data_IF_921527471966
#
_entry.id   IF_921527471966
#
_cell.length_a   1.000
_cell.length_b   1.000
_cell.length_c   1.000
_cell.angle_alpha   90.00
_cell.angle_beta   90.00
_cell.angle_gamma   90.00
#
_symmetry.space_group_name_H-M   'P 1'
#
loop_
_entity.id
_entity.type
_entity.pdbx_description
1 polymer ?
#
# COMPACT_ATOMS: atom_id res chain seq x y z
N UNK A 1 -64.23 18.72 39.85
CA UNK A 1 -62.88 17.15 39.74
C UNK A 1 -62.58 16.60 40.97
N UNK A 2 -63.07 15.92 41.71
CA UNK A 2 -62.52 14.97 42.83
C UNK A 2 -61.68 13.74 42.16
N UNK A 3 -60.46 14.08 42.59
CA UNK A 3 -59.46 12.41 42.23
C UNK A 3 -59.89 11.84 43.63
N UNK A 4 -60.45 10.52 43.91
CA UNK A 4 -60.35 10.04 44.86
C UNK A 4 -58.93 8.78 45.00
N UNK A 5 -58.53 9.48 45.80
CA UNK A 5 -57.14 8.71 45.89
C UNK A 5 -56.73 7.38 45.89
N UNK A 6 -57.63 6.46 46.80
CA UNK A 6 -57.94 4.91 47.03
C UNK A 6 -58.81 3.81 46.02
N UNK A 7 -59.70 4.48 45.02
CA UNK A 7 -60.32 4.29 44.09
C UNK A 7 -60.21 4.20 42.35
N UNK A 8 -59.32 5.10 42.18
CA UNK A 8 -58.38 5.28 40.72
C UNK A 8 -59.87 6.08 39.66
N UNK A 9 -61.09 6.19 40.09
CA UNK A 9 -62.53 6.81 39.86
C UNK A 9 -63.02 8.33 39.36
N UNK A 10 -62.54 8.66 38.65
CA UNK A 10 -62.86 10.09 37.93
C UNK A 10 -64.20 10.53 38.62
N UNK A 11 -64.78 11.51 39.56
CA UNK A 11 -66.01 11.89 39.95
C UNK A 11 -66.16 13.02 38.91
N UNK A 12 -67.47 13.34 37.90
CA UNK A 12 -67.50 14.56 37.22
C UNK A 12 -68.93 14.83 38.02
N UNK A 13 -68.72 15.95 38.98
CA UNK A 13 -70.16 16.20 39.24
C UNK A 13 -70.81 17.27 38.25
N UNK A 14 -72.23 17.05 38.17
CA UNK A 14 -72.98 19.10 37.40
C UNK A 14 -74.31 18.55 38.18
N UNK A 15 -73.90 19.88 38.66
CA UNK A 15 -75.37 20.17 39.23
C UNK A 15 -76.39 20.79 38.37
N UNK A 16 -77.12 20.98 38.93
CA UNK A 16 -79.02 21.69 38.23
C UNK A 16 -79.88 22.01 38.88
N UNK A 17 -80.89 22.62 39.02
CA UNK A 17 -81.84 23.26 39.49
C UNK A 17 -83.23 22.68 38.93
N UNK A 18 -83.96 21.61 39.81
CA UNK A 18 -85.34 22.25 39.06
C UNK A 18 -86.36 22.98 38.95
N UNK A 19 -87.46 22.77 38.35
CA UNK A 19 -88.05 24.06 38.62
C UNK A 19 -89.27 24.33 39.59
N UNK A 20 -89.32 23.40 40.42
CA UNK A 20 -89.78 23.78 41.84
C UNK A 20 -89.17 23.55 43.00
N UNK A 21 -87.27 24.53 42.52
CA UNK A 21 -86.60 25.02 43.16
C UNK A 21 -85.74 23.96 44.07
N UNK A 22 -85.48 23.02 43.77
CA UNK A 22 -84.78 21.55 44.41
C UNK A 22 -83.83 21.46 43.77
N UNK A 23 -82.32 21.56 44.46
CA UNK A 23 -80.95 21.29 43.85
C UNK A 23 -80.84 19.60 43.27
N UNK A 24 -80.62 19.39 42.29
CA UNK A 24 -80.41 17.80 41.86
C UNK A 24 -78.73 18.07 41.32
N UNK A 25 -78.52 16.76 41.86
CA UNK A 25 -76.38 16.19 41.24
C UNK A 25 -76.40 15.15 40.27
N UNK A 26 -76.57 15.31 39.10
CA UNK A 26 -75.64 13.94 38.34
C UNK A 26 -74.18 13.79 38.45
N UNK A 27 -73.83 12.42 39.01
CA UNK A 27 -72.80 11.90 39.33
C UNK A 27 -72.31 11.34 37.86
N UNK A 28 -71.07 11.01 37.53
CA UNK A 28 -71.12 10.51 36.24
C UNK A 28 -69.58 9.93 36.68
N UNK A 29 -69.30 8.34 37.36
CA UNK A 29 -68.26 7.78 37.71
C UNK A 29 -67.49 7.20 36.63
N UNK A 30 -66.87 7.96 36.24
CA UNK A 30 -65.43 6.61 35.24
C UNK A 30 -64.27 6.16 35.42
N UNK A 31 -64.59 4.74 35.49
CA UNK A 31 -63.29 4.08 36.11
C UNK A 31 -62.36 4.54 35.30
N UNK A 32 -61.15 5.13 35.63
CA UNK A 32 -59.79 5.31 34.89
C UNK A 32 -59.39 4.20 34.43
N UNK A 33 -59.51 3.25 35.13
CA UNK A 33 -58.89 1.97 34.31
C UNK A 33 -59.32 1.69 32.92
N UNK A 34 -60.96 2.10 33.03
CA UNK A 34 -61.51 1.73 31.40
C UNK A 34 -61.21 2.34 30.26
N UNK A 35 -60.23 3.77 30.79
CA UNK A 35 -59.80 4.77 29.78
C UNK A 35 -58.05 4.01 29.13
N UNK A 36 -57.76 3.58 29.87
CA UNK A 36 -56.05 3.03 30.10
C UNK A 36 -56.40 2.19 28.71
N UNK A 37 -56.66 0.77 28.60
CA UNK A 37 -56.67 0.02 27.72
C UNK A 37 -55.93 0.25 26.37
N UNK A 38 -56.36 1.15 25.86
CA UNK A 38 -56.17 1.68 24.25
C UNK A 38 -55.12 2.29 24.64
N UNK A 39 -54.59 3.52 25.28
CA UNK A 39 -53.33 3.85 25.89
C UNK A 39 -52.33 2.45 26.13
N UNK A 40 -53.18 1.87 27.08
CA UNK A 40 -51.64 0.67 27.14
C UNK A 40 -51.09 -0.43 25.81
N UNK A 41 -51.80 -0.53 24.80
CA UNK A 41 -51.94 -0.93 23.73
C UNK A 41 -51.14 -0.39 22.63
N UNK A 42 -51.22 1.04 22.54
CA UNK A 42 -50.60 2.21 21.83
C UNK A 42 -49.21 2.34 22.43
N UNK A 43 -48.57 2.59 23.84
CA UNK A 43 -47.45 1.98 24.15
C UNK A 43 -46.89 1.10 24.27
N UNK A 44 -47.00 -0.05 23.86
CA UNK A 44 -46.81 -1.12 24.27
C UNK A 44 -46.00 -1.87 22.48
N UNK A 45 -47.25 -1.16 21.86
CA UNK A 45 -46.76 -0.85 19.88
C UNK A 45 -46.04 -0.18 19.57
N UNK A 46 -46.01 0.97 20.15
CA UNK A 46 -44.63 2.14 20.02
C UNK A 46 -43.36 1.59 20.80
N UNK A 47 -43.41 0.64 21.25
CA UNK A 47 -41.96 0.16 22.09
C UNK A 47 -41.50 -1.05 21.49
N UNK A 48 -42.55 -1.46 21.12
CA UNK A 48 -41.82 -2.58 19.93
C UNK A 48 -41.72 -2.25 19.04
N UNK A 49 -42.34 -1.27 17.76
CA UNK A 49 -41.75 -0.55 17.02
C UNK A 49 -40.33 -0.28 16.91
N UNK A 50 -40.12 0.64 18.14
CA UNK A 50 -39.42 1.51 18.55
C UNK A 50 -37.88 0.30 18.38
N UNK A 51 -38.35 -0.33 19.36
CA UNK A 51 -36.81 -1.67 19.13
C UNK A 51 -36.57 -2.84 18.00
N UNK A 52 -38.09 -2.65 16.84
CA UNK A 52 -37.50 -2.78 15.82
C UNK A 52 -36.72 -2.32 14.99
N UNK A 53 -37.18 -1.09 14.87
CA UNK A 53 -36.29 0.04 14.57
C UNK A 53 -35.09 -0.13 14.75
N UNK A 54 -34.58 -0.12 16.50
CA UNK A 54 -33.30 0.08 16.88
C UNK A 54 -32.33 -1.25 16.16
N UNK A 55 -33.01 -2.17 16.27
CA UNK A 55 -32.57 -3.86 15.88
C UNK A 55 -32.27 -3.44 14.32
N UNK A 56 -32.81 -3.65 13.51
CA UNK A 56 -32.88 -2.92 11.60
C UNK A 56 -31.50 -2.03 11.73
N UNK A 57 -31.58 -1.12 12.70
CA UNK A 57 -30.85 0.14 12.26
C UNK A 57 -29.31 0.01 12.62
N UNK A 58 -29.51 -0.76 13.59
CA UNK A 58 -28.12 -1.80 14.08
C UNK A 58 -27.68 -2.52 13.14
N UNK A 59 -28.33 -3.61 12.91
CA UNK A 59 -27.75 -4.54 11.34
C UNK A 59 -27.36 -3.90 10.50
N UNK A 60 -28.16 -2.97 9.84
CA UNK A 60 -27.91 -2.37 8.40
C UNK A 60 -26.47 -1.37 9.04
N UNK A 61 -26.47 -0.64 10.08
CA UNK A 61 -25.10 0.05 10.23
C UNK A 61 -23.61 -1.36 10.41
N UNK A 62 -23.92 -2.40 10.85
CA UNK A 62 -23.21 -3.08 11.20
C UNK A 62 -22.46 -3.71 9.91
N UNK A 63 -23.35 -4.18 9.18
CA UNK A 63 -23.09 -4.92 7.27
C UNK A 63 -22.05 -3.71 7.27
N UNK A 64 -23.12 -2.30 6.80
CA UNK A 64 -22.24 -1.05 6.42
C UNK A 64 -20.30 -0.93 6.61
N UNK A 65 -20.48 -1.03 8.20
CA UNK A 65 -19.64 -0.87 8.80
C UNK A 65 -18.05 -1.80 8.36
N UNK A 66 -19.00 -3.47 8.21
CA UNK A 66 -17.94 -4.35 8.19
C UNK A 66 -17.68 -4.12 6.26
N UNK A 67 -18.59 -3.78 5.21
CA UNK A 67 -17.95 -3.83 4.10
C UNK A 67 -17.57 -2.43 3.88
N UNK A 68 -17.63 -1.70 4.23
CA UNK A 68 -17.13 -0.20 4.02
C UNK A 68 -15.56 0.02 4.31
N UNK A 69 -15.67 -1.35 5.99
CA UNK A 69 -14.03 -0.79 6.71
C UNK A 69 -13.04 -1.90 6.59
N UNK A 70 -13.64 -2.87 7.74
CA UNK A 70 -13.11 -3.89 7.99
C UNK A 70 -12.67 -4.84 6.63
N UNK A 71 -13.58 -5.30 6.10
CA UNK A 71 -13.01 -5.39 4.60
C UNK A 71 -11.73 -5.26 3.48
N UNK A 72 -12.26 -4.15 3.48
CA UNK A 72 -10.92 -3.15 2.92
C UNK A 72 -9.80 -2.99 3.82
N UNK A 73 -9.34 -3.39 5.25
CA UNK A 73 -8.41 -2.75 5.77
C UNK A 73 -7.83 -4.65 5.99
N UNK A 74 -8.71 -5.85 5.76
CA UNK A 74 -8.10 -6.82 5.93
C UNK A 74 -7.48 -7.70 4.32
N UNK A 75 -7.94 -6.69 3.26
CA UNK A 75 -7.36 -6.88 2.20
C UNK A 75 -5.73 -6.46 2.40
N UNK A 76 -5.48 -5.12 2.92
CA UNK A 76 -4.48 -4.54 3.15
C UNK A 76 -3.51 -4.98 3.81
N UNK A 77 -4.15 -5.78 4.81
CA UNK A 77 -3.27 -6.40 6.14
C UNK A 77 -2.74 -7.43 4.91
N UNK A 78 -3.70 -8.32 4.52
CA UNK A 78 -3.04 -9.59 3.82
C UNK A 78 -2.43 -9.41 2.11
N UNK A 79 -2.06 -8.24 2.14
CA UNK A 79 -1.39 -7.65 0.55
C UNK A 79 -0.27 -7.43 1.38
N UNK A 80 -0.09 -6.64 2.87
CA UNK A 80 1.52 -6.83 3.05
C UNK A 80 2.40 -7.71 4.03
N UNK A 81 0.97 -8.78 4.08
CA UNK A 81 2.10 -10.11 4.11
C UNK A 81 2.39 -10.48 3.19
N UNK A 82 1.69 -10.39 1.80
CA UNK A 82 2.60 -10.78 0.52
C UNK A 82 3.81 -9.91 0.55
N UNK A 83 3.96 -8.95 0.32
CA UNK A 83 4.66 -7.80 0.25
C UNK A 83 6.16 -8.02 1.45
N UNK A 84 5.97 -8.50 2.56
CA UNK A 84 6.68 -8.97 3.36
C UNK A 84 7.46 -10.44 3.04
N UNK A 85 6.38 -11.66 2.66
CA UNK A 85 7.09 -12.38 1.90
C UNK A 85 8.00 -12.49 0.83
N UNK A 86 7.96 -11.34 0.19
CA UNK A 86 8.91 -11.18 -1.15
C UNK A 86 7.85 -11.50 -2.29
N UNK A 87 6.61 -11.51 -2.35
CA UNK A 87 5.78 -11.68 -3.63
C UNK A 87 4.75 -10.38 -3.83
N UNK A 88 5.30 -9.66 -4.75
CA UNK A 88 4.84 -8.39 -5.44
C UNK A 88 3.62 -8.30 -6.64
N UNK A 89 3.71 -9.59 -6.85
CA UNK A 89 2.75 -10.41 -8.11
C UNK A 89 1.23 -10.39 -7.97
N UNK A 90 0.78 -9.43 -7.29
CA UNK A 90 -0.52 -9.01 -7.25
C UNK A 90 -1.09 -7.72 -7.51
N UNK A 91 -2.59 -7.57 -7.09
CA UNK A 91 -3.09 -6.41 -7.44
C UNK A 91 -3.94 -6.27 -6.59
N UNK A 92 -3.89 -4.71 -6.02
CA UNK A 92 -5.14 -4.83 -5.32
C UNK A 92 -6.62 -3.90 -5.60
N UNK A 93 -7.45 -4.38 -5.52
CA UNK A 93 -8.36 -3.82 -6.34
C UNK A 93 -9.37 -3.01 -5.19
N UNK A 94 -9.46 -1.43 -5.77
CA UNK A 94 -10.33 -0.54 -5.31
C UNK A 94 -11.53 -0.52 -5.66
N UNK A 95 -12.55 -0.57 -4.95
CA UNK A 95 -14.29 -0.70 -4.75
C UNK A 95 -14.52 0.07 -4.95
N UNK A 96 -14.29 1.15 -3.87
CA UNK A 96 -14.89 2.46 -3.33
C UNK A 96 -13.68 3.89 -3.20
N UNK A 97 -14.66 4.77 -3.73
CA UNK A 97 -14.04 6.31 -3.71
C UNK A 97 -14.04 6.87 -3.03
N UNK A 98 -13.98 6.70 -1.51
CA UNK A 98 -13.75 7.05 0.04
C UNK A 98 -12.44 7.62 0.65
N UNK A 99 -12.34 7.27 1.68
CA UNK A 99 -10.80 7.76 2.05
C UNK A 99 -10.29 5.94 2.36
N UNK A 100 -10.91 5.12 3.18
CA UNK A 100 -10.62 3.71 2.37
C UNK A 100 -10.25 3.69 1.33
N UNK A 101 -10.77 3.87 0.34
CA UNK A 101 -10.39 3.38 -1.58
C UNK A 101 -8.87 4.24 -1.47
N UNK A 102 -8.69 5.32 -1.27
CA UNK A 102 -7.75 6.35 -1.30
C UNK A 102 -6.80 5.53 -0.81
N UNK A 103 -6.86 5.23 0.72
CA UNK A 103 -5.47 4.62 1.35
C UNK A 103 -5.07 3.80 0.23
N UNK A 104 -6.07 2.68 -0.18
CA UNK A 104 -5.50 1.02 -1.36
C UNK A 104 -5.21 1.46 -2.35
N UNK A 105 -5.35 2.90 -2.86
CA UNK A 105 -4.95 3.59 -4.03
C UNK A 105 -3.36 3.67 -4.06
N UNK A 106 -3.53 4.40 -3.10
CA UNK A 106 -1.79 5.03 -2.29
C UNK A 106 -1.06 3.43 -2.05
N UNK A 107 -1.74 2.80 -1.86
CA UNK A 107 -0.70 1.03 -1.24
C UNK A 107 -0.66 0.42 -2.55
N UNK A 108 -1.49 0.53 -3.43
CA UNK A 108 -1.05 -0.30 -4.44
C UNK A 108 0.10 0.82 -5.56
N UNK A 109 -0.38 1.72 -5.82
CA UNK A 109 0.99 2.85 -6.03
C UNK A 109 1.91 2.06 -5.25
N UNK A 110 2.31 2.51 -4.45
CA UNK A 110 3.49 2.19 -3.30
C UNK A 110 3.73 0.59 -3.85
N UNK A 111 3.07 -0.51 -3.78
CA UNK A 111 2.99 -1.71 -4.43
C UNK A 111 4.28 -1.88 -5.80
N UNK A 112 3.26 -1.09 -6.46
CA UNK A 112 3.97 -0.80 -7.93
C UNK A 112 5.21 -0.14 -8.21
N UNK A 113 5.84 0.91 -7.50
CA UNK A 113 6.70 1.58 -7.40
C UNK A 113 7.95 0.70 -6.78
N UNK A 114 7.53 -0.37 -5.83
CA UNK A 114 8.54 -1.07 -4.86
C UNK A 114 8.16 -2.09 -6.05
N UNK A 115 7.83 -3.14 -6.49
CA UNK A 115 7.98 -3.65 -7.61
C UNK A 115 9.14 -3.31 -9.08
N UNK A 116 8.81 -2.18 -9.71
CA UNK A 116 9.73 -1.76 -10.74
C UNK A 116 11.13 -1.09 -10.07
N UNK A 117 11.19 -1.22 -8.36
CA UNK A 117 12.73 -0.79 -8.06
C UNK A 117 13.38 -2.13 -7.53
N UNK A 118 12.66 -3.24 -7.36
CA UNK A 118 13.15 -4.31 -7.22
C UNK A 118 13.36 -4.80 -8.50
N UNK A 119 12.94 -5.06 -9.45
CA UNK A 119 13.39 -5.52 -11.12
C UNK A 119 14.38 -4.85 -11.53
N UNK A 120 14.69 -3.24 -11.02
CA UNK A 120 15.66 -2.88 -11.75
C UNK A 120 17.05 -3.03 -10.66
N UNK A 121 16.63 -3.10 -9.88
CA UNK A 121 17.71 -3.50 -9.14
C UNK A 121 18.57 -5.36 -9.04
N UNK A 122 17.34 -5.88 -9.37
CA UNK A 122 17.41 -7.26 -9.88
C UNK A 122 18.43 -7.33 -11.42
N UNK A 123 17.95 -6.50 -12.30
CA UNK A 123 18.56 -6.20 -13.65
C UNK A 123 19.81 -6.13 -13.47
N UNK A 124 20.24 -4.64 -12.36
CA UNK A 124 21.15 -3.91 -12.22
C UNK A 124 22.61 -4.76 -11.52
N UNK A 125 21.68 -5.97 -10.65
CA UNK A 125 23.02 -6.91 -10.28
C UNK A 125 23.47 -8.12 -11.42
N UNK A 126 22.23 -8.09 -12.17
CA UNK A 126 22.78 -9.11 -13.58
C UNK A 126 23.98 -8.76 -14.35
N UNK A 127 23.49 -7.38 -14.40
CA UNK A 127 24.33 -6.64 -15.51
C UNK A 127 25.90 -6.36 -15.03
N UNK A 128 25.57 -6.23 -13.73
CA UNK A 128 27.03 -5.74 -13.25
C UNK A 128 27.94 -7.48 -12.78
N UNK A 129 27.32 -8.20 -12.46
CA UNK A 129 28.33 -9.95 -12.45
C UNK A 129 28.26 -9.68 -13.76
N UNK A 130 27.62 -9.54 -15.26
CA UNK A 130 28.23 -10.02 -16.32
C UNK A 130 29.24 -9.01 -16.98
N UNK A 131 29.32 -8.22 -16.70
CA UNK A 131 30.28 -6.94 -16.21
C UNK A 131 31.79 -7.22 -15.86
N UNK A 132 31.51 -8.13 -14.58
CA UNK A 132 32.49 -8.31 -13.76
C UNK A 132 33.54 -9.36 -14.21
N UNK A 133 31.74 -10.55 -15.48
CA UNK A 133 32.52 -11.72 -15.75
C UNK A 133 33.34 -11.65 -17.56
N UNK A 134 32.65 -10.70 -17.79
CA UNK A 134 33.59 -10.54 -19.41
C UNK A 134 35.02 -9.84 -18.93
N UNK A 135 34.93 -8.41 -18.36
CA UNK A 135 36.17 -7.95 -17.32
C UNK A 135 37.37 -8.79 -17.34
N UNK A 136 37.16 -10.03 -16.16
CA UNK A 136 37.82 -11.47 -16.16
C UNK A 136 38.07 -11.62 -16.86
N UNK A 137 37.24 -12.06 -18.07
CA UNK A 137 37.91 -12.44 -18.76
C UNK A 137 39.04 -11.80 -20.35
N UNK A 138 38.71 -11.05 -20.12
CA UNK A 138 39.44 -10.00 -21.05
C UNK A 138 40.51 -9.72 -20.38
N UNK A 139 40.94 -9.05 -19.20
CA UNK A 139 42.14 -9.14 -18.70
C UNK A 139 42.59 -10.45 -18.69
N UNK A 140 41.90 -12.03 -18.42
CA UNK A 140 42.94 -13.21 -18.42
C UNK A 140 43.70 -13.46 -20.02
N UNK A 141 42.96 -13.27 -21.02
CA UNK A 141 43.25 -13.25 -22.47
C UNK A 141 44.99 -12.79 -22.64
N UNK A 142 45.06 -11.07 -22.42
CA UNK A 142 46.56 -10.68 -22.46
C UNK A 142 47.51 -11.18 -21.22
N UNK A 143 47.04 -11.64 -20.16
CA UNK A 143 48.04 -12.15 -19.38
C UNK A 143 48.32 -13.80 -19.59
N UNK A 144 47.63 -14.20 -20.34
CA UNK A 144 47.85 -15.76 -20.36
C UNK A 144 49.27 -15.39 -21.47
N UNK A 145 48.70 -14.51 -22.59
CA UNK A 145 49.49 -13.97 -23.43
C UNK A 145 51.32 -13.97 -22.66
N UNK A 146 50.83 -12.86 -21.99
CA UNK A 146 52.60 -12.24 -21.31
C UNK A 146 53.02 -13.61 -20.99
N UNK A 147 52.60 -14.14 -20.45
CA UNK A 147 52.99 -15.68 -19.66
C UNK A 147 53.70 -16.31 -20.23
N UNK A 148 52.78 -16.80 -21.43
CA UNK A 148 53.70 -17.58 -22.51
C UNK A 148 54.62 -17.30 -23.07
N UNK A 149 54.64 -15.78 -23.31
CA UNK A 149 56.16 -15.14 -24.30
C UNK A 149 57.15 -15.28 -23.24
N UNK A 150 56.78 -14.82 -21.83
CA UNK A 150 57.90 -15.06 -20.64
C UNK A 150 58.65 -16.12 -20.43
N UNK A 151 57.80 -17.21 -20.31
CA UNK A 151 57.87 -18.67 -20.27
C UNK A 151 58.80 -19.07 -21.59
N UNK A 152 58.71 -18.61 -22.45
CA UNK A 152 59.36 -19.07 -23.97
C UNK A 152 60.61 -18.58 -23.73
N UNK A 153 60.80 -17.42 -23.18
CA UNK A 153 62.28 -16.46 -22.90
C UNK A 153 62.79 -17.17 -22.30
N UNK A 154 62.56 -17.40 -21.17
CA UNK A 154 63.09 -18.58 -19.92
C UNK A 154 63.57 -19.87 -20.11
N UNK A 155 62.64 -20.33 -21.04
CA UNK A 155 63.17 -21.56 -21.76
C UNK A 155 63.87 -21.66 -22.90
N UNK A 156 64.48 -20.48 -22.97
CA UNK A 156 65.36 -20.36 -24.29
C UNK A 156 64.34 -20.89 -25.61
N UNK A 157 63.23 -20.53 -25.74
CA UNK A 157 62.82 -20.68 -27.15
C UNK A 157 62.96 -19.87 -28.01
N UNK A 158 63.20 -18.18 -27.65
CA UNK A 158 63.21 -17.13 -27.95
C UNK A 158 64.98 -17.58 -28.37
N UNK A 159 65.60 -18.09 -29.11
CA UNK A 159 67.08 -18.49 -29.54
C UNK A 159 67.60 -17.11 -30.27
N UNK A 160 66.93 -16.80 -30.98
CA UNK A 160 67.58 -15.23 -31.83
C UNK A 160 67.74 -13.97 -30.87
N UNK A 161 68.69 -12.78 -31.25
CA UNK A 161 67.67 -11.35 -31.14
C UNK A 161 66.58 -11.10 -31.56
N UNK A 162 66.08 -11.25 -32.55
CA UNK A 162 64.93 -11.22 -33.34
C UNK A 162 63.78 -11.55 -32.89
N UNK A 163 63.82 -13.08 -32.27
CA UNK A 163 62.73 -14.07 -31.60
C UNK A 163 62.45 -12.98 -30.51
N UNK A 164 63.60 -12.70 -29.76
CA UNK A 164 63.46 -12.28 -28.21
C UNK A 164 63.41 -10.91 -28.01
N UNK A 165 63.53 -9.47 -29.01
CA UNK A 165 62.76 -8.30 -29.39
C UNK A 165 61.02 -8.05 -29.82
N UNK A 166 61.19 -9.98 -30.53
CA UNK A 166 59.18 -9.79 -30.87
C UNK A 166 58.75 -10.12 -29.67
N UNK A 167 59.37 -10.87 -28.73
CA UNK A 167 58.85 -11.23 -27.55
C UNK A 167 58.56 -10.49 -26.68
N UNK A 168 58.94 -9.51 -26.38
CA UNK A 168 59.15 -8.25 -25.51
C UNK A 168 58.40 -7.51 -25.75
N UNK A 169 58.93 -7.22 -27.36
CA UNK A 169 57.64 -6.47 -28.11
C UNK A 169 56.31 -6.76 -27.67
N UNK A 170 55.93 -7.96 -27.82
CA UNK A 170 54.11 -8.46 -27.49
C UNK A 170 54.44 -8.49 -26.20
N UNK A 171 55.16 -8.47 -25.18
CA UNK A 171 54.61 -8.45 -23.69
C UNK A 171 54.39 -6.95 -23.64
N UNK A 172 55.31 -6.00 -24.42
CA UNK A 172 54.62 -4.83 -23.82
C UNK A 172 53.24 -4.54 -24.21
N UNK A 173 53.17 -4.78 -25.70
CA UNK A 173 52.01 -4.28 -26.38
C UNK A 173 50.72 -4.75 -25.46
N UNK A 174 50.90 -6.19 -25.17
CA UNK A 174 49.95 -7.14 -24.31
C UNK A 174 49.61 -6.43 -22.86
N UNK A 175 50.46 -5.76 -22.30
CA UNK A 175 50.36 -4.73 -20.96
C UNK A 175 50.40 -3.55 -21.47
N UNK A 176 50.28 -2.49 -22.44
CA UNK A 176 49.48 -1.37 -22.99
C UNK A 176 47.96 -2.17 -23.01
N UNK A 177 47.64 -2.98 -23.77
CA UNK A 177 46.36 -3.38 -24.04
C UNK A 177 45.55 -3.59 -22.76
N UNK A 178 46.02 -4.04 -21.49
CA UNK A 178 45.61 -3.75 -20.41
C UNK A 178 45.31 -2.79 -19.49
N UNK A 179 46.43 -1.86 -19.25
CA UNK A 179 46.16 -0.56 -19.17
C UNK A 179 45.86 0.25 -19.48
N UNK A 180 45.08 0.27 -20.61
CA UNK A 180 43.94 0.73 -21.96
C UNK A 180 42.40 0.23 -21.19
N UNK A 181 42.38 -1.46 -20.99
CA UNK A 181 41.26 -2.02 -20.27
C UNK A 181 40.74 -1.33 -19.24
N UNK A 182 41.79 -1.51 -18.10
CA UNK A 182 41.51 -0.99 -16.65
C UNK A 182 41.28 0.89 -16.31
N UNK A 183 41.55 1.63 -17.74
CA UNK A 183 41.81 3.31 -17.72
C UNK A 183 39.32 3.29 -18.40
N UNK A 184 39.37 2.29 -19.18
CA UNK A 184 37.91 2.05 -19.29
C UNK A 184 37.29 1.72 -18.76
N UNK A 185 37.83 0.53 -17.39
CA UNK A 185 36.83 0.06 -16.70
C UNK A 185 36.38 1.38 -15.27
N UNK A 186 37.97 2.18 -14.84
CA UNK A 186 38.19 2.81 -14.21
C UNK A 186 37.11 4.29 -14.63
N UNK A 187 37.02 4.70 -15.54
CA UNK A 187 36.24 5.62 -16.03
C UNK A 187 34.62 5.31 -16.42
N UNK A 188 33.81 3.53 -16.43
CA UNK A 188 32.78 3.32 -16.09
C UNK A 188 32.13 3.51 -14.70
N UNK A 189 33.26 3.20 -13.64
CA UNK A 189 33.22 3.27 -12.42
C UNK A 189 32.84 4.48 -12.05
N UNK A 190 33.33 5.26 -12.46
CA UNK A 190 33.75 7.03 -12.14
C UNK A 190 31.89 7.71 -12.63
N UNK A 191 31.64 6.89 -13.73
CA UNK A 191 30.15 7.15 -14.26
C UNK A 191 29.18 6.64 -13.48
N UNK A 192 29.24 5.17 -13.02
CA UNK A 192 28.31 4.75 -12.47
C UNK A 192 27.75 5.29 -10.51
N UNK A 193 29.08 6.11 -10.09
CA UNK A 193 29.25 6.63 -8.97
C UNK A 193 28.74 8.43 -9.00
N UNK A 194 28.32 8.51 -10.37
CA UNK A 194 27.64 10.15 -10.02
C UNK A 194 29.44 11.00 -10.19
N UNK A 195 29.88 10.65 -10.00
CA UNK A 195 31.83 11.18 -9.75
C UNK A 195 32.24 11.47 -11.05
N UNK A 196 32.07 12.41 -11.68
CA UNK A 196 32.44 12.91 -12.82
C UNK A 196 32.33 14.15 -12.80
N UNK A 197 32.96 15.38 -12.89
CA UNK A 197 33.38 16.95 -12.68
C UNK A 197 32.47 16.92 -14.25
N UNK A 198 31.33 17.24 -14.31
CA UNK A 198 31.00 17.39 -15.83
C UNK A 198 31.28 19.12 -15.81
N UNK A 199 32.12 19.84 -16.34
CA UNK A 199 31.98 21.27 -16.90
C UNK A 199 31.23 21.35 -18.15
N UNK A 200 30.27 22.26 -18.15
CA UNK A 200 29.46 22.12 -19.47
C UNK A 200 29.61 23.72 -19.96
N UNK A 201 29.80 23.49 -21.43
CA UNK A 201 30.70 24.71 -22.17
C UNK A 201 29.62 24.97 -23.42
N UNK A 202 29.95 25.97 -23.47
CA UNK A 202 28.62 26.33 -24.88
C UNK A 202 29.23 25.97 -26.28
N UNK A 203 29.59 25.00 -27.22
CA UNK A 203 29.62 25.18 -28.30
C UNK A 203 28.62 25.52 -29.73
N UNK A 204 29.06 26.71 -30.43
CA UNK A 204 28.38 26.92 -31.67
C UNK A 204 28.53 25.67 -32.71
N UNK A 205 27.37 24.82 -32.67
CA UNK A 205 27.04 23.34 -33.12
C UNK A 205 27.15 24.02 -34.58
N UNK A 206 27.31 24.96 -35.43
CA UNK A 206 27.69 25.22 -36.65
C UNK A 206 28.94 25.02 -37.33
N UNK A 207 29.77 25.25 -36.18
CA UNK A 207 31.27 25.10 -36.41
C UNK A 207 32.03 23.75 -36.60
N UNK A 208 31.12 22.79 -36.15
CA UNK A 208 31.28 21.08 -35.98
C UNK A 208 30.62 20.41 -37.05
#
# INVERSE_FOLDING_TARGET
NFLDKDTEHLLKIREFTFPDGDDGGVYLVTNVMDMVPEAKSMIFEMLVTSVMILFITGAVLTVWVYQSILRPIGKLQEATKKIRDGNLDFTLEVEDDDEIGQLCQNFEEMRIRLKESTEEKVQYDKESKELISNISHDLKTPITAIKGYVEGIMDGVASSPEKLDKYIRTIYHKANDMDRLIDELTFYSKIDTNKIPYTFSRINVANY
#
